data_IF_218214128307
#
_entry.id   IF_218214128307
#
_cell.length_a   1.000
_cell.length_b   1.000
_cell.length_c   1.000
_cell.angle_alpha   90.00
_cell.angle_beta   90.00
_cell.angle_gamma   90.00
#
_symmetry.space_group_name_H-M   'P 1'
#
loop_
_entity.id
_entity.type
_entity.pdbx_description
1 polymer ?
#
# COMPACT_ATOMS: atom_id res chain seq x y z
N UNK A 1 13.83 -19.84 -6.72
CA UNK A 1 13.29 -19.65 -5.99
C UNK A 1 13.46 -20.04 -4.45
N UNK A 2 14.22 -19.13 -3.55
CA UNK A 2 14.82 -18.96 -2.65
C UNK A 2 14.06 -19.62 -1.55
N UNK A 3 14.54 -21.01 -0.76
CA UNK A 3 13.62 -21.87 0.11
C UNK A 3 12.87 -20.89 1.25
N UNK A 4 13.34 -19.26 2.02
CA UNK A 4 13.06 -18.51 2.75
C UNK A 4 11.33 -18.01 2.48
N UNK A 5 10.82 -17.98 1.22
CA UNK A 5 9.75 -17.85 0.32
C UNK A 5 8.74 -18.43 0.91
N UNK A 6 8.65 -19.71 0.61
CA UNK A 6 7.91 -21.14 1.02
C UNK A 6 7.87 -21.61 2.55
N UNK A 7 8.74 -21.05 3.38
CA UNK A 7 8.60 -20.98 5.04
C UNK A 7 7.67 -20.98 5.50
N UNK A 8 7.06 -19.36 5.12
CA UNK A 8 5.68 -18.47 5.67
C UNK A 8 4.57 -19.45 5.58
N UNK A 9 4.29 -19.38 3.69
CA UNK A 9 2.87 -20.64 3.73
C UNK A 9 2.74 -21.39 3.86
N UNK A 10 3.93 -22.46 4.24
CA UNK A 10 3.90 -23.66 4.74
C UNK A 10 3.62 -24.05 5.86
N UNK A 11 4.36 -23.11 7.04
CA UNK A 11 3.66 -23.13 8.51
C UNK A 11 2.64 -22.41 8.57
N UNK A 12 1.83 -21.35 7.94
CA UNK A 12 0.74 -21.36 8.02
C UNK A 12 -0.37 -22.17 7.36
N UNK A 13 0.28 -23.64 6.91
CA UNK A 13 -0.57 -24.46 6.16
C UNK A 13 -1.43 -23.93 5.23
N UNK A 14 -1.38 -22.87 4.92
CA UNK A 14 -2.28 -22.16 3.75
C UNK A 14 -2.21 -22.75 2.10
N UNK A 15 -0.77 -23.28 1.94
CA UNK A 15 -0.18 -24.02 1.21
C UNK A 15 -0.99 -25.59 0.75
N UNK A 16 -0.38 -25.76 1.67
CA UNK A 16 -1.23 -27.62 1.58
C UNK A 16 -2.22 -27.76 1.95
N UNK A 17 -2.93 -27.05 2.59
CA UNK A 17 -4.71 -26.62 2.45
C UNK A 17 -4.99 -26.64 0.90
N UNK A 18 -4.79 -25.45 0.66
CA UNK A 18 -5.34 -25.13 -0.88
C UNK A 18 -5.15 -25.81 -1.79
N UNK A 19 -3.65 -26.31 -1.87
CA UNK A 19 -2.95 -27.88 -2.76
C UNK A 19 -4.29 -28.66 -2.98
N UNK A 20 -4.52 -28.91 -1.66
CA UNK A 20 -5.21 -30.02 -0.98
C UNK A 20 -6.88 -30.34 -1.72
N UNK A 21 -7.53 -29.03 -1.35
CA UNK A 21 -8.83 -28.30 -1.93
C UNK A 21 -8.98 -28.33 -3.25
N UNK A 22 -7.82 -27.90 -3.63
CA UNK A 22 -8.06 -27.19 -5.56
C UNK A 22 -8.06 -29.14 -6.02
N UNK A 23 -6.69 -29.95 -5.40
CA UNK A 23 -6.81 -31.29 -5.87
C UNK A 23 -8.09 -31.91 -6.13
N UNK A 24 -8.56 -31.88 -4.91
CA UNK A 24 -10.43 -32.29 -4.81
C UNK A 24 -11.33 -31.57 -5.25
N UNK A 25 -11.11 -30.62 -5.59
CA UNK A 25 -11.97 -29.87 -6.55
C UNK A 25 -11.80 -30.25 -7.70
N UNK A 26 -10.51 -30.24 -8.28
CA UNK A 26 -10.11 -30.09 -9.51
C UNK A 26 -10.77 -31.50 -10.24
N UNK A 27 -10.27 -32.82 -9.21
CA UNK A 27 -10.59 -34.04 -9.84
C UNK A 27 -11.96 -34.32 -9.89
N UNK A 28 -13.02 -33.71 -8.92
CA UNK A 28 -14.17 -33.69 -9.28
C UNK A 28 -14.76 -32.93 -10.32
N UNK A 29 -14.02 -31.60 -10.69
CA UNK A 29 -14.72 -31.01 -11.74
C UNK A 29 -14.08 -32.05 -13.10
N UNK A 30 -12.92 -32.40 -13.35
CA UNK A 30 -12.52 -33.32 -14.98
C UNK A 30 -13.71 -34.63 -14.45
N UNK A 31 -13.70 -35.22 -13.59
CA UNK A 31 -14.94 -36.33 -13.55
C UNK A 31 -16.07 -35.89 -14.17
N UNK A 32 -16.83 -34.87 -14.02
CA UNK A 32 -18.09 -34.35 -14.17
C UNK A 32 -17.80 -34.13 -15.90
N UNK A 33 -16.54 -33.52 -16.45
CA UNK A 33 -16.44 -33.47 -18.24
C UNK A 33 -16.80 -35.14 -18.77
N UNK A 34 -15.41 -36.28 -18.47
CA UNK A 34 -15.32 -37.51 -18.65
C UNK A 34 -16.74 -38.00 -18.48
N UNK A 35 -17.73 -38.18 -17.36
CA UNK A 35 -18.95 -38.69 -17.66
C UNK A 35 -19.66 -37.42 -17.86
N UNK A 36 -19.93 -36.97 -19.21
CA UNK A 36 -21.34 -36.79 -19.55
C UNK A 36 -21.75 -38.13 -20.30
N UNK A 37 -22.88 -38.66 -19.75
CA UNK A 37 -23.53 -39.40 -20.47
C UNK A 37 -24.07 -39.04 -21.50
N UNK A 38 -24.27 -39.79 -22.91
CA UNK A 38 -25.09 -38.68 -24.01
C UNK A 38 -25.99 -38.70 -23.76
N UNK A 39 -26.45 -37.49 -23.80
CA UNK A 39 -28.41 -37.13 -23.56
C UNK A 39 -28.75 -37.64 -25.38
N UNK A 40 -29.02 -38.63 -25.49
CA UNK A 40 -29.75 -39.03 -26.82
C UNK A 40 -31.27 -38.38 -27.13
N UNK A 41 -31.54 -37.67 -28.03
CA UNK A 41 -32.49 -37.14 -28.42
C UNK A 41 -33.55 -38.37 -29.02
N UNK A 42 -34.61 -38.70 -28.18
CA UNK A 42 -36.25 -38.32 -28.36
C UNK A 42 -37.23 -38.38 -27.64
N UNK A 43 -38.04 -37.45 -29.00
CA UNK A 43 -39.54 -37.48 -28.91
C UNK A 43 -40.01 -37.86 -27.70
N UNK A 44 -41.00 -36.36 -27.36
CA UNK A 44 -42.20 -36.71 -28.01
C UNK A 44 -43.32 -35.33 -27.37
N UNK A 45 -43.82 -34.34 -28.11
CA UNK A 45 -45.44 -33.52 -28.48
C UNK A 45 -46.02 -33.70 -27.26
N UNK A 46 -47.20 -32.27 -27.17
CA UNK A 46 -47.42 -31.34 -27.49
C UNK A 46 -47.68 -30.69 -26.58
N UNK A 47 -48.31 -28.90 -27.02
CA UNK A 47 -48.50 -27.84 -25.98
C UNK A 47 -49.64 -27.39 -26.22
N UNK A 48 -49.90 -25.72 -24.99
CA UNK A 48 -50.76 -25.07 -25.11
C UNK A 48 -51.73 -24.66 -24.51
N UNK A 49 -51.48 -23.42 -23.55
CA UNK A 49 -52.57 -22.64 -23.77
C UNK A 49 -53.11 -22.32 -21.75
N UNK A 50 -52.89 -21.48 -21.35
CA UNK A 50 -53.66 -20.14 -20.93
C UNK A 50 -53.81 -19.93 -19.18
N UNK A 51 -53.62 -19.35 -18.69
CA UNK A 51 -54.55 -18.01 -18.20
C UNK A 51 -54.44 -18.44 -16.43
N UNK A 52 -54.28 -17.42 -15.54
CA UNK A 52 -54.47 -16.30 -14.96
C UNK A 52 -54.47 -16.79 -13.04
N UNK A 53 -54.42 -15.39 -12.77
CA UNK A 53 -54.99 -14.71 -11.08
C UNK A 53 -53.97 -14.42 -10.26
N UNK A 54 -53.63 -13.04 -10.31
CA UNK A 54 -53.40 -12.23 -9.29
C UNK A 54 -52.72 -12.74 -7.64
N UNK A 55 -51.70 -11.89 -7.27
CA UNK A 55 -51.87 -11.01 -6.60
C UNK A 55 -50.83 -11.79 -5.47
N UNK A 56 -49.91 -10.89 -4.51
CA UNK A 56 -49.61 -10.78 -3.17
C UNK A 56 -48.01 -11.49 -2.63
N UNK A 57 -47.01 -11.57 -2.47
CA UNK A 57 -45.75 -11.41 -1.47
C UNK A 57 -45.49 -12.25 -0.58
N UNK A 58 -44.58 -13.11 -1.60
CA UNK A 58 -43.36 -13.63 -0.60
C UNK A 58 -42.64 -13.22 -1.62
N UNK A 59 -41.05 -12.87 -1.08
CA UNK A 59 -40.29 -12.59 -2.28
C UNK A 59 -38.97 -13.95 -2.33
N UNK A 60 -39.97 -14.73 -3.22
CA UNK A 60 -39.12 -16.11 -3.40
C UNK A 60 -37.88 -15.39 -4.46
N UNK A 61 -36.80 -16.35 -3.80
CA UNK A 61 -35.43 -16.49 -4.97
C UNK A 61 -36.44 -17.63 -5.62
N UNK A 62 -37.41 -17.49 -6.33
CA UNK A 62 -37.01 -19.07 -7.23
C UNK A 62 -36.72 -17.88 -8.70
N UNK A 63 -35.91 -18.61 -9.22
CA UNK A 63 -35.19 -18.32 -10.66
C UNK A 63 -34.01 -18.23 -11.33
N UNK A 64 -33.21 -18.72 -9.86
CA UNK A 64 -31.68 -18.82 -10.73
C UNK A 64 -31.76 -20.27 -11.24
N UNK A 65 -31.52 -20.37 -12.41
CA UNK A 65 -31.11 -20.93 -13.91
C UNK A 65 -30.46 -21.88 -13.72
N UNK A 66 -30.84 -23.26 -12.86
CA UNK A 66 -30.02 -24.54 -12.56
C UNK A 66 -28.81 -24.54 -13.31
N UNK A 67 -28.42 -24.33 -14.59
CA UNK A 67 -27.73 -24.43 -15.95
C UNK A 67 -26.47 -23.72 -15.52
N UNK A 68 -27.11 -22.25 -15.41
CA UNK A 68 -26.36 -21.03 -14.92
C UNK A 68 -25.62 -21.14 -13.48
N UNK A 69 -26.26 -21.73 -12.55
CA UNK A 69 -25.46 -21.67 -11.42
C UNK A 69 -24.64 -23.11 -11.43
N UNK A 70 -24.45 -23.97 -12.02
CA UNK A 70 -23.54 -25.21 -12.22
C UNK A 70 -23.15 -24.36 -12.81
N UNK A 71 -22.97 -23.66 -14.41
CA UNK A 71 -21.82 -22.98 -14.92
C UNK A 71 -20.51 -22.53 -14.34
N UNK A 72 -21.80 -21.48 -13.31
CA UNK A 72 -20.95 -20.22 -12.37
C UNK A 72 -20.00 -21.23 -11.45
N UNK A 73 -20.49 -22.42 -11.20
CA UNK A 73 -19.62 -23.41 -10.32
C UNK A 73 -18.52 -23.86 -10.80
N UNK A 74 -17.97 -24.30 -12.07
CA UNK A 74 -17.37 -25.15 -12.75
C UNK A 74 -16.54 -23.88 -13.23
N UNK A 75 -17.00 -22.69 -13.47
CA UNK A 75 -15.92 -21.71 -13.84
C UNK A 75 -15.21 -21.36 -12.90
N UNK A 76 -16.05 -20.59 -11.52
CA UNK A 76 -14.73 -20.68 -10.33
C UNK A 76 -13.86 -21.50 -9.91
N UNK A 77 -14.77 -23.07 -9.92
CA UNK A 77 -13.23 -24.02 -9.69
C UNK A 77 -12.28 -23.48 -10.52
N UNK A 78 -12.77 -23.81 -11.56
CA UNK A 78 -11.30 -23.67 -13.19
C UNK A 78 -10.45 -22.65 -12.88
N UNK A 79 -10.93 -21.02 -12.31
CA UNK A 79 -10.33 -19.95 -11.96
C UNK A 79 -9.80 -20.29 -10.84
N UNK A 80 -10.30 -20.89 -9.68
CA UNK A 80 -9.13 -21.06 -8.39
C UNK A 80 -8.05 -22.00 -8.92
N UNK A 81 -8.47 -23.10 -9.53
CA UNK A 81 -6.99 -23.35 -9.76
C UNK A 81 -6.00 -23.34 -10.97
N UNK A 82 -6.26 -22.62 -11.77
CA UNK A 82 -5.07 -21.40 -12.37
C UNK A 82 -4.65 -20.64 -11.65
N UNK A 83 -5.39 -19.82 -10.73
CA UNK A 83 -4.83 -18.74 -9.77
C UNK A 83 -3.80 -19.34 -8.68
N UNK A 84 -4.38 -20.65 -7.91
CA UNK A 84 -3.40 -21.73 -7.34
C UNK A 84 -2.26 -21.93 -8.06
N UNK A 85 -1.90 -22.43 -9.36
CA UNK A 85 -0.93 -22.46 -10.04
C UNK A 85 -0.03 -21.43 -10.20
N UNK A 86 -0.82 -20.45 -10.62
CA UNK A 86 0.00 -18.91 -10.85
C UNK A 86 0.38 -17.91 -9.64
N UNK A 87 -0.19 -18.30 -8.19
CA UNK A 87 0.26 -17.96 -7.03
C UNK A 87 1.20 -18.57 -6.42
N UNK A 88 1.45 -19.98 -6.78
CA UNK A 88 2.75 -21.09 -6.57
C UNK A 88 3.81 -20.43 -7.28
N UNK A 89 3.49 -20.26 -8.66
CA UNK A 89 4.87 -20.10 -9.41
C UNK A 89 5.07 -18.20 -9.21
N UNK A 90 4.42 -17.81 -8.83
CA UNK A 90 4.91 -15.91 -8.48
C UNK A 90 4.24 -15.79 -7.27
N UNK A 91 4.72 -15.43 -6.02
CA UNK A 91 4.94 -14.76 -5.01
C UNK A 91 4.14 -13.69 -4.86
N UNK A 92 4.32 -12.69 -5.69
CA UNK A 92 3.53 -11.50 -5.62
C UNK A 92 1.60 -11.84 -6.40
N UNK A 93 1.42 -12.96 -6.94
CA UNK A 93 0.23 -12.97 -7.67
C UNK A 93 -0.88 -13.89 -6.63
N UNK A 94 -0.12 -13.71 -5.11
CA UNK A 94 -1.00 -13.92 -4.03
C UNK A 94 -2.59 -13.40 -3.95
N UNK A 95 -2.12 -11.90 -4.11
CA UNK A 95 -3.26 -10.89 -4.09
C UNK A 95 -4.41 -11.47 -5.19
N UNK A 96 -4.51 -12.14 -6.15
CA UNK A 96 -5.69 -12.44 -6.95
C UNK A 96 -5.83 -13.67 -6.60
N UNK A 97 -5.14 -14.40 -6.02
CA UNK A 97 -5.72 -16.37 -5.83
C UNK A 97 -6.50 -15.89 -4.32
N UNK A 98 -6.73 -15.05 -3.24
CA UNK A 98 -7.51 -14.67 -1.74
C UNK A 98 -8.92 -14.49 -1.92
N UNK A 99 -9.63 -13.86 -2.73
CA UNK A 99 -10.76 -13.68 -3.42
C UNK A 99 -11.25 -15.04 -3.90
N UNK A 100 -10.76 -15.53 -4.89
CA UNK A 100 -10.91 -16.55 -5.76
C UNK A 100 -11.26 -17.91 -4.74
N UNK A 101 -10.28 -18.23 -3.97
CA UNK A 101 -10.87 -19.11 -2.53
C UNK A 101 -11.53 -18.72 -1.39
N UNK A 102 -11.87 -17.80 -0.79
CA UNK A 102 -13.12 -17.28 -0.36
C UNK A 102 -14.47 -17.40 -1.05
N UNK A 103 -14.67 -17.55 -2.60
CA UNK A 103 -15.66 -17.66 -3.11
C UNK A 103 -16.23 -18.87 -3.42
N UNK A 104 -15.10 -19.91 -3.39
CA UNK A 104 -15.19 -21.09 -3.66
C UNK A 104 -15.26 -21.48 -2.10
N UNK A 105 -14.47 -21.45 -0.74
CA UNK A 105 -15.56 -21.38 0.45
C UNK A 105 -16.69 -21.37 0.39
N UNK A 106 -16.80 -19.94 0.55
CA UNK A 106 -18.62 -19.76 0.49
C UNK A 106 -19.57 -20.67 -0.44
N UNK A 107 -19.37 -21.62 -1.51
CA UNK A 107 -19.90 -21.89 -2.43
C UNK A 107 -19.58 -23.56 -1.60
N UNK A 108 -19.08 -23.88 -1.07
CA UNK A 108 -18.93 -25.25 -0.43
C UNK A 108 -19.80 -25.03 0.75
N UNK A 109 -19.63 -24.29 2.00
CA UNK A 109 -20.73 -23.99 3.44
C UNK A 109 -21.49 -23.89 3.03
N UNK A 110 -22.54 -23.53 1.41
CA UNK A 110 -23.88 -23.78 1.04
C UNK A 110 -24.46 -25.18 1.19
N UNK A 111 -25.52 -25.44 2.01
CA UNK A 111 -25.80 -26.41 1.86
C UNK A 111 -26.62 -27.80 1.38
N UNK A 112 -26.96 -26.85 0.27
CA UNK A 112 -27.68 -27.62 -1.25
C UNK A 112 -27.06 -28.37 -2.05
N UNK A 113 -25.21 -27.52 -1.99
CA UNK A 113 -24.71 -28.14 -3.07
C UNK A 113 -23.78 -29.09 -2.16
N UNK A 114 -23.64 -29.10 -1.25
CA UNK A 114 -23.05 -30.09 -0.34
C UNK A 114 -23.08 -31.71 -0.64
N UNK A 115 -25.03 -31.84 -0.52
CA UNK A 115 -25.69 -32.98 -0.85
C UNK A 115 -25.42 -33.25 -2.19
N UNK A 116 -25.47 -32.68 -3.15
CA UNK A 116 -25.23 -32.71 -4.67
C UNK A 116 -23.92 -33.66 -5.21
N UNK A 117 -22.65 -32.84 -4.69
CA UNK A 117 -21.59 -33.25 -4.45
C UNK A 117 -20.88 -34.44 -3.51
N UNK A 118 -21.63 -34.55 -2.30
CA UNK A 118 -21.36 -35.88 -1.62
C UNK A 118 -22.23 -36.85 -2.43
N UNK A 119 -23.17 -36.80 -3.12
CA UNK A 119 -24.03 -37.79 -4.00
C UNK A 119 -23.29 -38.25 -5.12
N UNK A 120 -22.59 -37.58 -5.60
CA UNK A 120 -22.13 -37.71 -6.64
C UNK A 120 -20.58 -38.69 -6.42
N UNK A 121 -19.78 -38.04 -5.08
CA UNK A 121 -18.84 -39.12 -4.15
C UNK A 121 -19.28 -40.45 -3.86
N UNK A 122 -20.66 -40.57 -3.75
CA UNK A 122 -20.72 -42.02 -3.17
C UNK A 122 -21.12 -42.97 -4.12
N UNK A 123 -21.33 -42.15 -5.80
CA UNK A 123 -20.87 -43.49 -6.77
C UNK A 123 -19.81 -43.87 -6.65
N UNK A 124 -19.00 -42.93 -6.65
CA UNK A 124 -17.31 -43.14 -5.90
C UNK A 124 -17.20 -44.68 -5.19
N UNK A 125 -17.61 -44.75 -4.22
CA UNK A 125 -17.73 -45.73 -3.23
C UNK A 125 -18.40 -46.81 -4.06
N UNK A 126 -18.44 -47.28 -5.65
CA UNK A 126 -19.58 -48.50 -6.26
C UNK A 126 -18.23 -49.33 -6.72
N UNK A 127 -17.33 -49.69 -5.93
CA UNK A 127 -16.40 -50.64 -6.11
C UNK A 127 -16.44 -51.65 -4.95
N UNK A 128 -17.39 -51.18 -4.12
CA UNK A 128 -17.44 -52.48 -3.18
C UNK A 128 -19.74 -52.72 -3.41
N UNK A 129 -19.76 -53.78 -3.87
CA UNK A 129 -20.70 -54.22 -3.79
C UNK A 129 -20.94 -55.69 -3.13
N UNK A 130 -21.73 -55.20 -1.88
CA UNK A 130 -22.51 -56.13 -1.22
C UNK A 130 -23.16 -55.01 -0.03
N UNK A 131 -24.45 -55.02 -0.58
CA UNK A 131 -25.53 -54.70 0.39
C UNK A 131 -26.72 -54.47 0.02
N UNK A 132 -27.64 -54.48 -1.23
CA UNK A 132 -28.48 -54.98 -2.29
C UNK A 132 -29.82 -54.88 -0.51
N UNK A 133 -29.87 -54.36 0.21
CA UNK A 133 -31.57 -54.42 0.96
C UNK A 133 -31.46 -53.75 2.14
N UNK A 134 -31.23 -52.45 2.07
CA UNK A 134 -32.35 -51.86 3.30
C UNK A 134 -32.56 -50.46 3.37
N UNK A 135 -34.19 -50.10 2.19
CA UNK A 135 -34.86 -49.41 2.27
C UNK A 135 -35.59 -48.95 3.65
N UNK A 136 -35.04 -47.34 3.64
CA UNK A 136 -36.05 -46.54 4.80
C UNK A 136 -35.15 -45.78 5.99
N UNK A 137 -34.41 -46.97 6.26
CA UNK A 137 -33.12 -45.94 7.52
C UNK A 137 -32.04 -45.49 6.97
N UNK A 138 -31.63 -45.03 5.53
CA UNK A 138 -31.18 -44.39 4.92
C UNK A 138 -31.12 -42.58 4.91
N UNK A 139 -32.35 -42.15 4.75
CA UNK A 139 -32.37 -40.77 4.85
C UNK A 139 -32.02 -39.72 6.03
N UNK A 140 -32.16 -40.72 7.21
CA UNK A 140 -31.85 -39.84 8.44
C UNK A 140 -30.16 -39.82 8.42
N UNK A 141 -29.19 -41.06 8.12
CA UNK A 141 -28.01 -40.88 8.10
C UNK A 141 -27.00 -39.92 7.29
N UNK A 142 -28.10 -39.83 5.98
CA UNK A 142 -27.72 -38.54 5.36
C UNK A 142 -27.45 -37.48 5.55
N UNK A 143 -28.44 -37.24 6.04
CA UNK A 143 -27.92 -35.44 7.26
C UNK A 143 -27.17 -35.46 8.19
N UNK A 144 -27.13 -36.12 9.11
CA UNK A 144 -25.77 -36.30 9.91
C UNK A 144 -24.49 -36.25 9.22
N UNK A 145 -24.17 -37.08 8.35
CA UNK A 145 -23.29 -36.98 7.93
C UNK A 145 -22.38 -35.65 7.10
N UNK A 146 -23.39 -34.77 6.63
CA UNK A 146 -23.74 -33.70 6.22
C UNK A 146 -23.52 -32.83 7.20
N UNK A 147 -23.63 -32.07 8.13
CA UNK A 147 -23.56 -31.55 9.40
C UNK A 147 -22.04 -31.91 9.90
N UNK A 148 -22.31 -33.21 9.89
CA UNK A 148 -20.81 -33.05 10.67
C UNK A 148 -19.52 -32.75 9.81
N UNK A 149 -19.64 -32.99 8.59
CA UNK A 149 -18.35 -32.25 7.72
C UNK A 149 -18.56 -30.46 7.41
N UNK A 150 -19.79 -30.04 7.66
CA UNK A 150 -19.84 -28.72 7.95
C UNK A 150 -18.89 -28.21 9.07
N UNK A 151 -19.28 -29.00 9.96
CA UNK A 151 -18.69 -28.61 11.44
C UNK A 151 -17.26 -29.14 11.82
N UNK A 152 -16.80 -29.96 10.99
CA UNK A 152 -14.99 -30.17 10.32
C UNK A 152 -14.67 -28.82 9.56
N UNK A 153 -15.60 -28.24 8.95
CA UNK A 153 -14.75 -26.89 7.48
C UNK A 153 -15.24 -25.73 8.94
N UNK A 154 -16.21 -25.44 9.57
CA UNK A 154 -16.03 -24.55 10.48
C UNK A 154 -15.06 -24.91 11.00
N UNK A 155 -14.41 -25.99 11.88
CA UNK A 155 -13.23 -25.91 12.64
C UNK A 155 -12.02 -25.74 12.18
N UNK A 156 -11.85 -26.54 11.32
CA UNK A 156 -11.08 -25.98 10.28
C UNK A 156 -10.46 -24.33 10.08
N UNK A 157 -11.92 -23.71 9.64
CA UNK A 157 -11.63 -22.57 9.22
C UNK A 157 -11.10 -21.61 10.56
N UNK A 158 -11.97 -22.12 11.84
CA UNK A 158 -11.66 -21.40 13.38
C UNK A 158 -9.87 -21.86 13.66
N UNK A 159 -9.43 -22.82 12.75
CA UNK A 159 -7.70 -23.07 13.32
C UNK A 159 -7.43 -22.38 12.78
N UNK A 160 -7.53 -22.24 11.64
CA UNK A 160 -6.42 -21.15 10.20
C UNK A 160 -6.18 -19.69 10.73
N UNK A 161 -7.74 -19.28 11.76
CA UNK A 161 -7.58 -17.59 12.40
C UNK A 161 -6.53 -17.14 13.33
N UNK A 162 -6.11 -18.49 13.66
CA UNK A 162 -5.43 -18.52 14.94
C UNK A 162 -3.93 -18.25 14.44
N UNK A 163 -3.39 -18.46 13.43
CA UNK A 163 -1.54 -17.93 13.02
C UNK A 163 -2.06 -16.29 12.86
N UNK A 164 -3.48 -16.22 11.83
CA UNK A 164 -3.74 -15.20 11.15
C UNK A 164 -3.58 -13.81 12.54
N UNK A 165 -4.46 -14.47 13.42
CA UNK A 165 -4.41 -13.55 14.47
C UNK A 165 -3.29 -12.89 14.95
N UNK A 166 -2.99 -13.86 15.36
CA UNK A 166 -1.45 -13.36 16.32
C UNK A 166 -0.43 -13.05 15.61
N UNK A 167 -0.22 -12.74 13.91
CA UNK A 167 0.29 -12.09 13.48
C UNK A 167 -0.26 -10.68 12.97
N UNK A 168 -1.79 -10.37 13.24
CA UNK A 168 -2.07 -9.17 12.75
C UNK A 168 -2.38 -8.40 14.77
N UNK A 169 -2.17 -9.47 15.95
CA UNK A 169 -1.55 -8.94 16.86
C UNK A 169 -0.22 -8.28 16.99
N UNK A 170 0.92 -8.68 16.50
CA UNK A 170 2.09 -8.22 16.08
C UNK A 170 2.26 -7.16 15.58
N UNK A 171 1.88 -6.91 14.29
CA UNK A 171 1.68 -6.02 13.84
C UNK A 171 1.08 -4.60 14.38
N UNK A 172 -0.20 -4.74 15.14
CA UNK A 172 -0.80 -4.02 15.60
C UNK A 172 0.19 -3.78 17.17
N UNK A 173 0.95 -4.92 17.53
CA UNK A 173 1.58 -3.86 18.62
C UNK A 173 3.10 -3.09 18.53
N UNK A 174 2.91 -3.07 17.00
CA UNK A 174 3.62 -1.99 16.66
C UNK A 174 3.10 -0.59 16.96
N UNK A 175 3.31 -0.28 17.88
CA UNK A 175 2.72 1.72 18.16
C UNK A 175 3.33 2.29 18.28
N UNK A 176 3.85 2.99 17.63
CA UNK A 176 4.21 4.78 17.49
C UNK A 176 5.91 4.50 17.86
N UNK A 177 6.38 4.09 17.06
CA UNK A 177 7.85 4.39 16.71
C UNK A 177 7.63 4.97 15.13
N UNK A 178 7.62 6.56 14.59
CA UNK A 178 8.14 6.93 13.72
C UNK A 178 9.29 6.28 13.28
N UNK A 179 9.67 5.54 12.55
CA UNK A 179 10.90 4.43 12.19
C UNK A 179 11.85 5.56 11.68
N UNK A 180 12.06 7.04 12.19
CA UNK A 180 13.05 7.53 11.57
C UNK A 180 12.97 8.90 12.88
N UNK A 181 13.85 8.44 14.19
CA UNK A 181 13.61 9.23 15.46
C UNK A 181 14.32 10.88 14.95
N UNK A 182 15.77 10.72 13.84
CA UNK A 182 15.98 12.06 13.59
C UNK A 182 15.13 12.93 13.05
N UNK A 183 13.91 12.76 11.95
CA UNK A 183 12.86 13.60 11.38
C UNK A 183 11.83 13.96 12.37
N UNK A 184 11.54 13.36 13.38
CA UNK A 184 10.73 13.69 14.96
C UNK A 184 11.54 14.72 15.09
N UNK A 185 12.75 14.73 15.36
CA UNK A 185 13.41 15.41 15.96
C UNK A 185 13.36 17.22 15.14
N UNK A 186 13.52 17.02 14.23
CA UNK A 186 13.72 18.02 13.42
C UNK A 186 12.37 18.67 13.15
N UNK A 187 11.03 17.90 13.11
CA UNK A 187 10.06 18.36 13.38
C UNK A 187 9.72 19.35 14.32
N UNK A 188 9.95 18.74 15.59
CA UNK A 188 9.73 19.41 16.61
C UNK A 188 10.53 20.68 17.09
N UNK A 189 11.96 20.47 16.75
CA UNK A 189 12.43 21.80 16.10
C UNK A 189 11.77 23.17 15.24
N UNK A 190 11.19 22.11 14.45
CA UNK A 190 10.07 23.62 13.56
C UNK A 190 9.25 23.99 14.27
N UNK A 191 8.66 22.99 14.81
CA UNK A 191 7.52 23.49 16.08
C UNK A 191 8.10 24.50 16.90
N UNK A 192 9.12 24.38 17.34
CA UNK A 192 9.28 25.13 18.25
C UNK A 192 10.00 26.83 17.85
N UNK A 193 9.45 27.08 16.62
CA UNK A 193 9.97 28.29 16.12
C UNK A 193 8.92 29.33 16.54
N UNK A 194 9.32 30.86 17.02
CA UNK A 194 7.96 31.77 17.28
C UNK A 194 7.52 32.33 15.75
N UNK A 195 6.37 32.54 15.98
CA UNK A 195 5.64 33.23 14.50
C UNK A 195 6.39 34.40 14.44
N UNK A 196 6.76 34.26 12.92
CA UNK A 196 7.21 36.09 12.24
C UNK A 196 6.17 36.81 12.05
N UNK A 197 5.90 37.80 13.18
CA UNK A 197 5.08 39.44 13.10
C UNK A 197 5.68 40.59 12.54
N UNK A 198 6.06 40.37 10.73
CA UNK A 198 5.61 41.50 10.25
C UNK A 198 4.77 41.92 9.07
N UNK A 199 4.03 42.85 9.92
CA UNK A 199 3.74 43.81 9.41
C UNK A 199 2.25 45.07 10.11
N UNK A 200 2.63 45.74 9.82
CA UNK A 200 1.44 47.11 10.21
C UNK A 200 0.49 46.66 10.37
N UNK A 201 -0.01 45.79 9.65
CA UNK A 201 -1.56 45.13 8.79
C UNK A 201 -2.16 43.64 10.26
N UNK A 202 -0.68 43.20 11.07
CA UNK A 202 -1.69 42.05 11.91
C UNK A 202 -1.03 40.79 10.93
N UNK A 203 -0.72 40.69 9.75
CA UNK A 203 -1.04 39.21 9.37
C UNK A 203 0.07 38.46 9.59
N UNK A 204 0.35 37.32 9.74
CA UNK A 204 1.79 36.36 10.12
C UNK A 204 1.94 35.56 9.07
N UNK A 205 3.64 36.19 8.82
CA UNK A 205 4.36 35.19 6.85
C UNK A 205 4.36 34.25 7.77
N UNK A 206 4.32 33.14 6.48
CA UNK A 206 4.81 31.43 6.79
C UNK A 206 6.03 31.67 6.68
N UNK A 207 7.29 30.89 7.73
CA UNK A 207 8.12 30.18 7.38
C UNK A 207 8.57 29.36 6.17
N UNK A 208 9.14 29.84 5.36
CA UNK A 208 9.84 29.22 3.81
C UNK A 208 10.46 28.42 4.40
N UNK A 209 10.45 26.98 4.13
CA UNK A 209 11.52 25.97 4.02
C UNK A 209 11.75 25.84 2.49
N UNK A 210 12.90 25.31 2.23
CA UNK A 210 13.97 24.72 1.27
C UNK A 210 14.83 23.35 1.18
N UNK A 211 15.10 23.14 0.31
CA UNK A 211 15.78 21.40 0.46
C UNK A 211 15.01 20.35 -0.06
N UNK A 212 15.83 19.34 0.04
CA UNK A 212 15.75 17.81 -0.22
C UNK A 212 14.17 17.62 -0.28
N UNK A 213 13.98 17.36 -1.56
CA UNK A 213 12.10 16.65 -1.51
C UNK A 213 12.07 15.58 -0.30
N UNK A 214 12.46 14.54 -0.04
CA UNK A 214 12.04 13.46 0.62
C UNK A 214 12.23 14.28 2.19
N UNK A 215 13.11 14.71 2.30
CA UNK A 215 12.63 15.39 3.67
C UNK A 215 11.58 16.73 4.14
N UNK A 216 11.62 17.64 3.01
CA UNK A 216 10.28 18.40 2.81
C UNK A 216 8.95 18.03 2.50
N UNK A 217 8.88 16.71 1.98
CA UNK A 217 7.60 15.67 2.07
C UNK A 217 6.92 15.21 3.10
N UNK A 218 8.34 14.78 3.87
CA UNK A 218 7.73 14.26 5.43
C UNK A 218 7.42 15.46 6.09
N UNK A 219 8.00 16.30 6.15
CA UNK A 219 7.30 17.98 6.80
C UNK A 219 6.65 19.11 6.71
N UNK A 220 5.93 18.88 4.71
CA UNK A 220 4.74 19.12 4.57
C UNK A 220 3.54 18.41 5.21
N UNK A 221 3.81 16.76 5.38
CA UNK A 221 2.60 16.47 5.75
C UNK A 221 2.04 15.94 7.21
N UNK A 222 3.43 17.05 8.47
CA UNK A 222 3.70 16.93 9.43
C UNK A 222 3.38 18.29 10.39
N UNK A 223 3.58 19.44 9.41
CA UNK A 223 3.56 21.12 9.57
C UNK A 223 2.49 21.64 9.35
N UNK A 224 1.76 22.37 10.27
CA UNK A 224 0.48 23.20 9.73
C UNK A 224 0.77 24.36 8.18
N UNK A 225 0.16 23.75 7.50
CA UNK A 225 0.29 24.50 5.98
C UNK A 225 0.37 26.02 6.31
N UNK A 226 0.77 26.58 5.55
CA UNK A 226 1.14 28.56 5.60
C UNK A 226 -0.67 28.59 5.48
N UNK A 227 -0.87 28.09 4.09
CA UNK A 227 -2.78 27.93 3.85
C UNK A 227 -3.69 26.72 4.45
N UNK A 228 -4.73 26.88 4.68
CA UNK A 228 -5.84 25.91 5.05
C UNK A 228 -6.09 24.81 3.31
N UNK A 229 -6.08 24.08 3.10
CA UNK A 229 -6.79 23.65 2.16
C UNK A 229 -8.15 23.19 2.08
N UNK A 230 -9.28 23.53 1.63
CA UNK A 230 -9.04 24.29 0.13
C UNK A 230 -8.79 25.78 0.57
N UNK A 231 -8.29 26.81 -0.35
CA UNK A 231 -7.88 27.85 -0.11
C UNK A 231 -9.08 28.79 -0.53
N UNK A 232 -10.31 28.39 -0.71
CA UNK A 232 -11.87 29.00 -0.10
C UNK A 232 -12.15 29.29 1.11
N UNK A 233 -11.30 28.76 2.20
CA UNK A 233 -11.88 29.04 4.01
C UNK A 233 -10.92 30.29 4.29
N UNK A 234 -12.00 31.40 4.62
CA UNK A 234 -11.69 32.37 4.79
C UNK A 234 -11.76 32.31 6.71
N UNK A 235 -10.37 32.55 6.97
CA UNK A 235 -10.04 32.19 8.45
C UNK A 235 -10.28 33.51 8.86
N UNK A 236 -11.39 33.65 9.87
CA UNK A 236 -12.02 34.58 10.51
C UNK A 236 -11.21 35.54 11.13
N UNK A 237 -11.82 36.77 11.03
CA UNK A 237 -10.64 38.37 11.80
C UNK A 237 -10.94 37.73 12.93
N UNK A 238 -9.63 37.32 13.49
CA UNK A 238 -9.17 37.58 15.34
C UNK A 238 -9.21 35.71 15.66
N UNK A 239 -9.34 35.13 14.73
CA UNK A 239 -8.01 34.19 14.68
C UNK A 239 -6.60 33.82 14.84
N UNK A 240 -5.96 33.91 15.50
CA UNK A 240 -4.78 34.02 15.66
C UNK A 240 -4.05 32.45 14.65
N UNK A 241 -4.37 32.61 13.65
CA UNK A 241 -3.68 31.48 12.85
C UNK A 241 -1.64 31.36 12.84
N UNK A 242 -1.51 30.69 13.84
CA UNK A 242 0.49 31.06 13.98
C UNK A 242 0.34 30.60 12.15
N UNK A 243 1.47 31.40 11.39
CA UNK A 243 2.13 31.89 10.29
C UNK A 243 2.58 29.96 10.28
N UNK A 244 1.38 29.03 9.18
CA UNK A 244 1.98 27.98 9.02
C UNK A 244 3.36 27.98 7.89
N UNK A 245 3.60 26.25 8.14
CA UNK A 245 4.97 26.54 6.88
C UNK A 245 4.74 26.62 5.50
N UNK A 246 5.75 27.06 4.36
CA UNK A 246 5.86 26.83 3.30
C UNK A 246 7.28 26.13 2.78
N UNK A 247 6.68 25.40 1.54
CA UNK A 247 7.64 24.66 0.90
C UNK A 247 8.42 24.95 -0.10
N UNK A 248 9.21 25.38 -0.71
CA UNK A 248 9.66 25.81 -2.14
C UNK A 248 9.39 25.14 -3.57
N UNK A 249 9.42 23.50 -2.69
CA UNK A 249 9.88 22.67 -3.50
C UNK A 249 8.40 21.82 -3.98
N UNK A 250 7.67 21.17 -5.28
CA UNK A 250 6.85 20.19 -5.46
C UNK A 250 7.29 18.80 -6.18
N UNK A 251 6.75 17.59 -5.41
CA UNK A 251 6.90 16.60 -6.20
C UNK A 251 6.55 16.15 -7.60
N UNK A 252 5.94 17.36 -8.67
CA UNK A 252 5.37 17.41 -9.86
C UNK A 252 6.42 17.90 -10.67
N UNK A 253 7.24 17.33 -11.61
CA UNK A 253 8.16 17.99 -12.52
C UNK A 253 7.87 18.23 -13.75
N UNK A 254 6.50 17.79 -14.37
CA UNK A 254 5.68 17.75 -15.44
C UNK A 254 6.09 19.24 -15.90
N UNK A 255 5.76 20.53 -15.24
CA UNK A 255 6.22 21.53 -15.87
C UNK A 255 7.54 21.77 -15.89
N UNK A 256 7.69 22.49 -17.02
CA UNK A 256 9.58 23.27 -16.67
C UNK A 256 9.41 24.34 -15.64
N UNK A 257 8.82 25.07 -15.33
CA UNK A 257 8.52 25.78 -13.89
C UNK A 257 8.77 25.48 -12.78
N UNK A 258 8.45 24.28 -12.63
CA UNK A 258 8.31 22.70 -11.57
C UNK A 258 9.72 22.86 -11.06
N UNK A 259 10.66 22.01 -12.46
CA UNK A 259 11.66 21.77 -12.57
C UNK A 259 12.88 22.69 -12.49
N UNK A 260 12.71 23.67 -13.02
CA UNK A 260 13.84 25.42 -12.84
C UNK A 260 13.35 25.53 -11.44
N UNK A 261 12.62 25.48 -10.80
CA UNK A 261 12.56 25.87 -8.77
C UNK A 261 12.98 24.62 -8.28
N UNK A 262 12.61 23.43 -8.83
CA UNK A 262 13.48 22.38 -8.00
C UNK A 262 15.16 22.53 -7.80
N UNK A 263 15.63 22.88 -9.14
CA UNK A 263 16.94 23.37 -9.64
C UNK A 263 17.11 23.84 -8.25
N UNK A 264 16.60 25.15 -8.52
CA UNK A 264 16.95 26.73 -7.96
C UNK A 264 17.06 25.84 -5.84
N UNK A 265 16.06 25.29 -5.83
CA UNK A 265 16.14 24.66 -4.20
C UNK A 265 17.03 23.93 -3.93
N UNK A 266 17.64 22.53 -4.48
CA UNK A 266 19.00 22.10 -4.68
C UNK A 266 20.40 22.96 -4.75
N UNK A 267 20.40 24.25 -4.43
CA UNK A 267 21.53 25.30 -5.18
C UNK A 267 22.45 25.23 -3.97
N UNK A 268 22.21 24.84 -3.02
CA UNK A 268 23.33 24.75 -1.82
C UNK A 268 24.52 23.27 -2.35
N UNK A 269 23.86 22.61 -3.14
CA UNK A 269 24.60 21.20 -3.33
C UNK A 269 25.59 21.38 -4.90
N UNK A 270 25.40 23.13 -5.08
CA UNK A 270 26.16 23.73 -6.33
C UNK A 270 27.68 23.79 -5.95
N UNK A 271 28.25 24.00 -6.90
CA UNK A 271 30.14 24.40 -6.78
C UNK A 271 30.01 25.94 -6.92
N UNK A 272 29.04 26.69 -7.04
CA UNK A 272 28.32 27.99 -7.27
C UNK A 272 28.68 29.17 -5.67
N UNK A 273 29.44 30.09 -6.09
CA UNK A 273 30.02 31.04 -4.69
C UNK A 273 28.70 30.90 -3.80
N UNK A 274 29.03 31.44 -2.29
CA UNK A 274 28.62 31.47 -1.63
C UNK A 274 27.16 32.47 -1.23
N UNK A 275 27.68 33.60 -1.87
CA UNK A 275 26.68 34.93 -2.31
C UNK A 275 25.68 34.76 -3.41
N UNK A 276 25.94 33.99 -4.41
CA UNK A 276 25.00 33.60 -5.68
C UNK A 276 24.30 32.83 -5.46
N UNK A 277 24.49 31.65 -4.06
CA UNK A 277 23.91 30.91 -3.89
C UNK A 277 22.62 31.35 -2.81
N UNK A 278 23.29 31.95 -2.01
CA UNK A 278 22.39 33.06 -1.13
C UNK A 278 20.94 33.86 -1.99
N UNK A 279 22.00 34.84 -2.99
CA UNK A 279 20.61 35.19 -3.84
C UNK A 279 19.98 34.62 -3.79
N UNK A 280 20.07 33.14 -4.76
CA UNK A 280 18.94 32.50 -5.05
C UNK A 280 17.70 32.88 -4.11
N UNK A 281 18.15 31.55 -3.09
CA UNK A 281 17.37 31.34 -1.48
C UNK A 281 16.66 32.86 -1.17
N UNK A 282 17.23 33.88 -0.52
CA UNK A 282 16.64 34.67 -0.29
C UNK A 282 15.99 35.61 -1.67
N UNK A 283 16.54 35.95 -2.67
CA UNK A 283 15.85 37.33 -3.53
C UNK A 283 14.30 36.31 -4.69
N UNK A 284 14.85 34.99 -5.12
CA UNK A 284 13.76 33.66 -5.88
C UNK A 284 13.14 33.11 -5.00
N UNK A 285 13.63 32.31 -4.02
CA UNK A 285 12.60 31.65 -3.35
C UNK A 285 12.03 31.96 -2.23
N UNK A 286 12.37 33.05 -1.74
CA UNK A 286 12.51 33.87 -0.56
C UNK A 286 12.40 32.64 0.51
N UNK A 287 12.87 31.58 0.34
CA UNK A 287 13.93 30.73 1.77
C UNK A 287 14.21 31.61 3.19
N UNK A 288 13.15 31.09 3.90
CA UNK A 288 14.11 31.45 5.64
C UNK A 288 15.08 29.99 6.04
N UNK A 289 14.47 29.48 5.73
CA UNK A 289 15.38 27.96 6.17
C UNK A 289 16.05 26.58 5.04
N UNK A 290 17.01 26.96 4.99
CA UNK A 290 17.28 25.13 3.51
C UNK A 290 18.16 24.47 4.48
N UNK A 291 17.59 23.09 4.26
CA UNK A 291 18.12 21.68 4.60
C UNK A 291 18.98 21.60 3.95
N UNK A 292 20.08 20.76 4.28
CA UNK A 292 21.15 20.54 3.44
C UNK A 292 21.66 18.58 4.21
N UNK A 293 21.37 17.76 3.07
CA UNK A 293 21.52 16.48 3.65
C UNK A 293 23.34 15.86 3.57
N UNK A 294 24.20 15.79 4.11
CA UNK A 294 25.38 15.32 4.62
C UNK A 294 25.75 14.01 3.18
N UNK A 295 24.95 12.86 2.63
CA UNK A 295 24.96 11.58 2.24
C UNK A 295 24.83 12.34 0.73
N UNK A 296 23.96 13.44 0.45
CA UNK A 296 23.75 13.74 -1.01
C UNK A 296 24.72 14.95 -1.36
N UNK A 297 25.75 15.51 -0.21
CA UNK A 297 26.85 16.05 -0.85
C UNK A 297 28.20 15.24 -1.61
N UNK A 298 28.17 13.98 -0.55
CA UNK A 298 29.26 13.56 -0.55
C UNK A 298 29.61 12.58 -2.29
N UNK A 299 30.35 12.59 -2.95
CA UNK A 299 30.74 12.26 -4.39
C UNK A 299 30.10 10.79 -4.29
N UNK A 300 29.57 10.33 -5.32
CA UNK A 300 29.02 8.88 -5.72
C UNK A 300 29.14 9.05 -7.05
N UNK A 301 30.19 8.52 -8.02
CA UNK A 301 30.65 8.22 -9.29
C UNK A 301 29.97 8.71 -10.18
N UNK A 302 29.75 10.27 -10.05
CA UNK A 302 28.55 11.04 -11.43
C UNK A 302 27.27 11.07 -10.68
N UNK A 303 27.06 9.63 -9.19
CA UNK A 303 25.35 10.51 -8.91
C UNK A 303 25.22 11.04 -7.56
N UNK A 304 26.16 11.87 -7.52
CA UNK A 304 25.61 12.81 -6.11
C UNK A 304 25.51 14.45 -6.39
N UNK A 305 24.63 14.94 -6.04
CA UNK A 305 24.25 16.27 -6.47
C UNK A 305 24.85 17.48 -6.77
N UNK A 306 26.38 17.47 -6.41
CA UNK A 306 27.32 18.31 -6.61
C UNK A 306 27.88 17.86 -8.10
N UNK A 307 28.13 16.71 -8.64
CA UNK A 307 28.10 15.84 -9.70
C UNK A 307 26.84 16.18 -10.75
N UNK A 308 25.62 16.10 -10.57
CA UNK A 308 24.38 16.26 -11.21
C UNK A 308 24.38 17.65 -11.80
N UNK A 309 24.78 18.67 -10.73
CA UNK A 309 25.23 20.46 -10.78
C UNK A 309 26.21 20.86 -12.11
N UNK A 310 27.41 19.76 -12.14
CA UNK A 310 28.30 19.62 -13.14
C UNK A 310 27.58 18.98 -14.40
N UNK A 311 26.84 18.84 -14.58
CA UNK A 311 26.21 18.56 -15.65
C UNK A 311 25.21 20.05 -16.28
N UNK A 312 24.86 20.86 -15.54
CA UNK A 312 24.03 22.25 -15.87
C UNK A 312 25.15 23.44 -15.63
N UNK A 313 25.90 23.35 -14.82
CA UNK A 313 27.33 24.26 -14.42
C UNK A 313 28.41 23.70 -15.24
N UNK A 314 28.61 23.51 -16.19
CA UNK A 314 29.56 22.40 -16.77
C UNK A 314 31.48 23.52 -16.33
N UNK A 315 31.55 24.86 -16.23
CA UNK A 315 32.33 26.07 -16.35
C UNK A 315 32.43 26.25 -14.92
N UNK A 316 31.92 25.14 -14.03
CA UNK A 316 32.27 25.25 -12.66
C UNK A 316 32.90 24.06 -12.24
N UNK A 317 32.91 22.94 -13.10
CA UNK A 317 33.77 21.65 -13.03
C UNK A 317 35.14 22.07 -12.58
N UNK A 318 35.43 21.02 -11.49
CA UNK A 318 36.83 21.10 -10.23
C UNK A 318 37.14 21.89 -9.29
N UNK A 319 35.63 22.92 -9.36
CA UNK A 319 35.88 23.53 -7.79
C UNK A 319 35.25 23.09 -6.85
N UNK A 320 35.33 23.23 -5.53
CA UNK A 320 35.20 22.78 -4.12
C UNK A 320 33.72 22.81 -3.96
N UNK A 321 32.70 21.82 -3.60
CA UNK A 321 31.53 22.01 -3.52
C UNK A 321 30.90 22.78 -2.81
N UNK A 322 30.09 23.52 -2.83
CA UNK A 322 29.50 24.49 -1.67
C UNK A 322 29.29 23.54 -0.55
N UNK A 323 28.57 22.48 -0.40
CA UNK A 323 27.66 21.75 0.86
C UNK A 323 28.77 21.20 1.42
N UNK A 324 30.23 20.93 0.73
CA UNK A 324 31.13 20.27 1.55
C UNK A 324 32.33 21.09 2.58
N UNK A 325 32.06 22.48 2.43
CA UNK A 325 32.26 23.53 3.73
C UNK A 325 31.45 23.15 4.91
N UNK A 326 29.82 22.55 4.54
CA UNK A 326 29.25 22.49 5.90
C UNK A 326 29.31 20.86 6.31
N UNK A 327 30.07 20.25 5.73
CA UNK A 327 30.31 18.93 6.25
C UNK A 327 31.62 18.75 6.92
N UNK A 328 32.66 20.16 7.41
CA UNK A 328 33.55 19.78 8.44
C UNK A 328 33.27 19.66 10.00
N UNK A 329 34.19 18.88 10.18
CA UNK A 329 33.59 18.44 11.40
C UNK A 329 33.33 19.54 12.52
N UNK A 330 34.41 20.98 12.60
CA UNK A 330 33.79 22.12 13.41
C UNK A 330 32.16 22.46 13.00
N UNK A 331 31.48 22.43 11.68
CA UNK A 331 29.90 22.73 11.91
C UNK A 331 29.08 21.23 11.75
N UNK A 332 29.67 19.82 12.07
CA UNK A 332 28.70 18.97 12.36
C UNK A 332 28.78 18.89 13.79
N UNK A 333 29.93 18.91 14.53
CA UNK A 333 29.74 18.70 15.78
C UNK A 333 29.65 20.16 17.08
N UNK A 334 30.01 21.27 16.59
CA UNK A 334 29.85 22.44 17.33
C UNK A 334 28.88 22.78 16.80
N UNK A 335 27.90 22.81 15.63
CA UNK A 335 27.04 24.19 15.01
C UNK A 335 27.63 25.43 14.96
N UNK A 336 28.94 25.92 14.56
CA UNK A 336 29.53 26.95 13.74
C UNK A 336 29.38 27.23 12.62
N UNK A 337 29.34 28.21 12.25
CA UNK A 337 29.06 29.20 11.07
C UNK A 337 30.54 29.01 10.51
N UNK A 338 30.59 28.84 9.70
CA UNK A 338 32.40 29.49 8.63
C UNK A 338 31.85 30.96 8.45
N UNK A 339 32.77 31.43 8.62
CA UNK A 339 33.51 32.90 8.67
C UNK A 339 32.75 33.42 7.21
N UNK A 340 33.39 32.80 6.59
CA UNK A 340 32.67 33.08 5.14
C UNK A 340 30.94 33.21 4.34
N UNK A 341 30.40 32.08 5.66
CA UNK A 341 28.82 32.22 5.23
C UNK A 341 28.14 33.01 6.43
N UNK A 342 28.69 33.05 7.29
CA UNK A 342 28.17 34.13 8.50
C UNK A 342 27.56 35.32 7.45
N UNK A 343 27.86 36.22 6.48
CA UNK A 343 27.06 37.58 6.21
C UNK A 343 25.75 36.83 5.21
N UNK A 344 25.60 35.72 5.38
CA UNK A 344 24.73 34.87 4.31
C UNK A 344 23.65 33.92 5.01
N UNK A 345 24.39 32.96 5.46
CA UNK A 345 23.40 32.15 6.26
C UNK A 345 24.53 31.60 7.63
N UNK A 346 23.17 31.45 8.11
CA UNK A 346 23.77 30.85 9.97
C UNK A 346 22.90 29.69 10.27
N UNK A 347 23.85 28.65 10.30
CA UNK A 347 23.94 27.34 10.80
C UNK A 347 23.25 27.00 12.27
N UNK A 348 21.93 26.85 12.23
CA UNK A 348 20.92 26.90 13.56
C UNK A 348 20.15 25.42 14.11
N UNK A 349 20.41 24.64 12.88
CA UNK A 349 20.02 23.12 13.88
C UNK A 349 21.22 22.03 12.65
N UNK A 350 21.89 21.23 13.91
CA UNK A 350 22.70 19.89 13.11
C UNK A 350 22.29 18.90 13.47
N UNK A 351 21.85 18.07 12.73
CA UNK A 351 21.93 16.63 13.25
C UNK A 351 23.23 15.87 13.13
N UNK A 352 24.03 15.17 14.30
CA UNK A 352 25.23 14.05 14.14
C UNK A 352 24.40 13.23 13.55
N UNK A 353 23.66 12.58 13.89
CA UNK A 353 24.09 11.35 13.03
C UNK A 353 23.71 10.93 11.97
N UNK A 354 22.81 11.98 10.93
CA UNK A 354 22.52 12.17 9.29
C UNK A 354 23.37 12.74 8.72
N UNK A 355 24.12 13.75 9.64
CA UNK A 355 24.94 14.71 8.85
C UNK A 355 24.04 15.93 8.17
N UNK A 356 22.66 15.94 8.62
CA UNK A 356 22.20 16.69 8.27
C UNK A 356 21.96 18.28 9.43
N UNK A 357 22.09 19.54 7.90
CA UNK A 357 21.77 21.11 8.47
C UNK A 357 21.33 22.13 8.06
N UNK A 358 20.77 22.35 8.73
CA UNK A 358 19.81 23.50 8.60
C UNK A 358 20.20 25.07 8.64
N UNK A 359 20.32 25.86 7.20
CA UNK A 359 20.75 26.78 7.27
C UNK A 359 19.81 27.79 7.58
N UNK A 360 19.70 29.12 8.25
CA UNK A 360 18.80 30.20 8.17
C UNK A 360 19.50 30.87 7.25
N UNK A 361 18.36 31.59 6.19
CA UNK A 361 18.84 32.76 5.01
C UNK A 361 18.64 33.93 5.98
N UNK A 362 19.61 34.68 5.80
CA UNK A 362 20.10 36.12 6.65
C UNK A 362 19.11 36.93 5.42
N UNK A 363 17.80 37.80 6.58
CA UNK A 363 18.09 39.11 5.25
C UNK A 363 19.21 39.88 4.91
N UNK A 364 19.17 40.29 3.82
CA UNK A 364 20.46 40.97 3.48
C UNK A 364 20.32 42.52 3.51
#
# INVERSE_FOLDING_TARGET
MQWASLEQPIVTSLLPVAGLVTLWICVAGLFRLLIRPGVSEVQQRRPEQSASVTTETAESVEGVNQPLLDFTSMFLIFQLCFFTLMAGLIMRLKLFWTPQLCLTLALLAHPIRWQLLVRQFNSFGFLCQTARRWSNRVQATRYSTVLIAHALLILFLAYMTVPGLRNLQAEWAIHGQFSAYNEEVLLDWFQSLPPIRTTTVGHNMPWVIAGPMSTLGGLRLMLPAAAPYPTTQWSAPGSQSSAGFAFTNHPHYESAQLRERTVLAYAIYSRRSVHEVWKIYHQQLQANFVIMDAHSCRPRAGCSNPELFDLIDSHLVGQPALCQALMEPQVVNSAVTPSEWKPYFDVVYVDSHTGRVVLFVRPG
#
